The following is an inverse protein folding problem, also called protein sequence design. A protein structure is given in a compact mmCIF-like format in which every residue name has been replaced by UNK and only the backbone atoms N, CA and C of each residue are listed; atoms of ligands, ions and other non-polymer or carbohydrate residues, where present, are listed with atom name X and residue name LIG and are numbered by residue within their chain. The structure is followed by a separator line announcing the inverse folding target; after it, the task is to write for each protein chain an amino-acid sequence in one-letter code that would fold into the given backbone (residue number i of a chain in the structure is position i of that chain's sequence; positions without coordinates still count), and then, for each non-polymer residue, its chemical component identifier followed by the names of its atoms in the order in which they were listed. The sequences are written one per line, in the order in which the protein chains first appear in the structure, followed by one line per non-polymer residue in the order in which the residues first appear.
data_IF_278127375829
#
_entry.id   IF_278127375829
#
_cell.length_a   1.000
_cell.length_b   1.000
_cell.length_c   1.000
_cell.angle_alpha   90.00
_cell.angle_beta   90.00
_cell.angle_gamma   90.00
#
_symmetry.space_group_name_H-M   'P 1'
#
loop_
_entity.id
_entity.type
_entity.pdbx_description
1 polymer ?
#
# COMPACT_ATOMS: atom_id res chain seq x y z
N UNK A 1 22.99 -4.56 32.27
CA UNK A 1 21.71 -5.20 31.05
C UNK A 1 21.75 -4.46 30.34
N UNK A 2 23.03 -4.33 29.59
CA UNK A 2 22.44 -3.88 28.53
C UNK A 2 23.01 -4.79 27.07
N UNK A 3 23.09 -5.62 27.10
CA UNK A 3 24.02 -6.57 26.19
C UNK A 3 22.78 -7.79 25.34
N UNK A 4 21.36 -7.23 25.51
CA UNK A 4 20.47 -7.43 25.16
C UNK A 4 19.77 -7.03 24.01
N UNK A 5 20.02 -5.43 24.07
CA UNK A 5 19.47 -4.68 22.51
C UNK A 5 20.26 -4.79 21.71
N UNK A 6 21.65 -4.90 21.87
CA UNK A 6 22.25 -4.40 20.62
C UNK A 6 22.27 -6.43 19.45
N UNK A 7 21.62 -7.54 20.56
CA UNK A 7 21.82 -8.89 19.98
C UNK A 7 20.30 -8.61 19.07
N UNK A 8 19.22 -8.02 19.56
CA UNK A 8 18.14 -7.72 18.75
C UNK A 8 18.51 -6.58 17.40
N UNK A 9 18.97 -5.38 17.26
CA UNK A 9 19.27 -5.19 16.41
C UNK A 9 19.93 -5.93 15.53
N UNK A 10 20.86 -6.53 15.67
CA UNK A 10 21.58 -7.53 14.88
C UNK A 10 20.70 -8.79 14.27
N UNK A 11 19.42 -9.55 15.20
CA UNK A 11 18.59 -10.35 14.21
C UNK A 11 17.65 -9.61 13.34
N UNK A 12 17.34 -8.52 13.44
CA UNK A 12 15.87 -7.39 12.50
C UNK A 12 16.74 -7.41 11.10
N UNK A 13 18.25 -7.63 11.10
CA UNK A 13 18.48 -6.81 9.65
C UNK A 13 18.26 -8.28 8.19
N UNK A 14 17.98 -9.11 8.90
CA UNK A 14 17.91 -10.93 7.93
C UNK A 14 16.59 -11.09 7.56
N UNK A 15 15.56 -10.67 8.83
CA UNK A 15 14.24 -11.16 9.07
C UNK A 15 14.23 -10.16 7.73
N UNK A 16 13.90 -8.44 8.17
CA UNK A 16 13.30 -7.44 7.05
C UNK A 16 13.38 -8.16 4.94
N UNK A 17 14.00 -8.64 4.74
CA UNK A 17 13.64 -9.13 3.38
C UNK A 17 12.58 -10.43 3.28
N UNK A 18 12.68 -11.52 3.99
CA UNK A 18 11.82 -12.77 4.58
C UNK A 18 10.02 -12.25 5.00
N UNK A 19 10.13 -11.48 5.81
CA UNK A 19 9.03 -10.81 6.02
C UNK A 19 8.50 -9.77 5.20
N UNK A 20 8.76 -9.10 4.15
CA UNK A 20 8.42 -8.41 2.85
C UNK A 20 8.01 -9.61 2.14
N UNK A 21 8.79 -11.03 1.65
CA UNK A 21 8.41 -11.84 1.19
C UNK A 21 6.95 -12.84 1.32
N UNK A 22 6.94 -12.76 2.62
CA UNK A 22 5.82 -13.39 3.28
C UNK A 22 4.89 -12.69 3.61
N UNK A 23 4.91 -11.37 3.37
CA UNK A 23 3.80 -10.06 3.46
C UNK A 23 3.37 -10.31 1.93
N UNK A 24 4.44 -10.39 0.86
CA UNK A 24 4.05 -10.46 -0.80
C UNK A 24 3.11 -11.67 -1.05
N UNK A 25 3.46 -12.69 -0.42
CA UNK A 25 3.04 -14.13 -0.47
C UNK A 25 1.60 -14.17 0.18
N UNK A 26 1.48 -13.92 1.24
CA UNK A 26 0.13 -13.53 2.05
C UNK A 26 -0.80 -12.62 1.49
N UNK A 27 -0.38 -12.05 0.29
CA UNK A 27 -1.45 -11.03 0.38
C UNK A 27 -1.47 -10.85 -1.50
N UNK A 28 -1.35 -12.16 -2.06
CA UNK A 28 -1.06 -12.20 -3.70
C UNK A 28 -3.05 -13.00 -3.92
N UNK A 29 -3.86 -11.97 -4.66
CA UNK A 29 -3.53 -11.34 -5.83
C UNK A 29 -3.21 -9.86 -4.41
N UNK A 30 -2.54 -8.90 -5.55
CA UNK A 30 -2.76 -7.57 -5.02
C UNK A 30 -2.72 -6.30 -6.53
N UNK A 31 -3.41 -5.34 -5.95
CA UNK A 31 -3.47 -4.26 -6.95
C UNK A 31 -2.56 -3.05 -6.27
N UNK A 32 -2.29 -2.12 -7.33
CA UNK A 32 -1.58 -0.89 -7.36
C UNK A 32 -2.19 0.40 -7.75
N UNK A 33 -2.07 0.70 -7.02
CA UNK A 33 -2.45 2.63 -7.12
C UNK A 33 -1.64 3.63 -7.47
N UNK A 34 -1.96 4.41 -7.76
CA UNK A 34 -1.06 5.74 -7.93
C UNK A 34 -1.76 7.12 -7.60
N UNK A 35 -1.34 7.86 -7.01
CA UNK A 35 -2.17 9.26 -6.72
C UNK A 35 -1.19 10.53 -6.81
N UNK A 36 -1.24 11.07 -8.20
CA UNK A 36 -0.57 12.35 -7.93
C UNK A 36 -0.42 13.29 -6.32
N UNK A 37 0.79 13.95 -5.98
CA UNK A 37 0.87 14.56 -5.34
C UNK A 37 0.41 16.03 -5.55
N UNK A 38 -0.15 16.78 -6.78
CA UNK A 38 -0.11 17.56 -6.85
C UNK A 38 -1.67 18.11 -6.90
N UNK A 39 -2.65 17.36 -6.30
CA UNK A 39 -3.90 17.31 -6.20
C UNK A 39 -4.08 17.67 -4.51
N UNK A 40 -2.60 18.32 -3.75
CA UNK A 40 -2.90 18.51 -2.43
C UNK A 40 -2.72 17.33 -1.74
N UNK A 41 -2.66 16.50 -1.81
CA UNK A 41 -2.82 15.17 -1.19
C UNK A 41 -1.37 14.62 -0.46
N UNK A 42 -1.12 14.35 0.57
CA UNK A 42 0.12 13.83 1.40
C UNK A 42 -0.07 12.12 1.52
N UNK A 43 0.88 11.78 1.28
CA UNK A 43 1.21 10.03 1.40
C UNK A 43 0.58 9.80 2.78
N UNK A 44 0.50 10.57 3.81
CA UNK A 44 0.24 9.87 5.19
C UNK A 44 -1.83 10.44 4.91
N UNK A 45 -1.81 11.45 4.67
CA UNK A 45 -3.66 11.48 4.61
C UNK A 45 -4.20 10.29 3.48
N UNK A 46 -3.59 10.14 2.92
CA UNK A 46 -4.25 9.46 2.16
C UNK A 46 -4.01 7.82 2.76
N UNK A 47 -2.67 7.39 3.55
CA UNK A 47 -2.98 6.13 4.43
C UNK A 47 -3.87 6.30 5.30
N UNK A 48 -3.34 7.39 5.97
CA UNK A 48 -5.17 7.86 7.10
C UNK A 48 -6.19 6.88 7.16
N UNK A 49 -6.78 7.98 5.58
CA UNK A 49 -8.31 7.66 5.08
C UNK A 49 -8.50 5.92 5.02
N UNK A 50 -7.44 5.70 4.04
CA UNK A 50 -7.15 4.13 4.16
C UNK A 50 -7.27 3.35 5.05
N UNK A 51 -6.19 3.60 6.09
CA UNK A 51 -5.95 3.20 7.16
C UNK A 51 -7.47 3.04 8.79
N UNK A 52 -7.49 4.26 8.77
CA UNK A 52 -8.92 4.05 9.37
C UNK A 52 -10.49 3.55 9.04
N UNK A 53 -10.60 3.14 7.72
CA UNK A 53 -11.55 2.28 7.00
C UNK A 53 -11.27 0.56 6.74
N UNK A 54 -9.54 0.53 7.44
CA UNK A 54 -9.25 -1.16 7.36
C UNK A 54 -8.69 -1.45 6.35
N UNK A 55 -8.49 -0.83 5.07
CA UNK A 55 -7.70 -1.66 3.88
C UNK A 55 -6.54 -1.47 4.65
N UNK A 56 -6.00 -2.60 4.00
CA UNK A 56 -4.16 -2.76 4.06
C UNK A 56 -3.27 -2.25 3.22
N UNK A 57 -2.64 -1.12 2.95
CA UNK A 57 -1.74 -0.85 2.53
C UNK A 57 -0.08 -1.27 2.43
N UNK A 58 0.48 -1.67 1.30
CA UNK A 58 1.78 -1.63 1.20
C UNK A 58 2.90 -1.50 0.08
N UNK A 59 4.69 -1.81 0.09
CA UNK A 59 4.69 -0.75 -1.10
C UNK A 59 4.71 0.66 -1.25
N UNK A 60 4.71 1.18 -0.33
CA UNK A 60 4.40 2.69 -0.35
C UNK A 60 5.93 3.56 -0.62
N UNK A 61 5.86 4.36 -2.12
CA UNK A 61 6.53 5.46 -2.70
C UNK A 61 6.24 6.03 -3.32
N UNK A 62 7.17 7.31 -3.35
CA UNK A 62 6.74 8.17 -3.77
C UNK A 62 7.58 8.87 -5.22
N UNK A 63 7.49 8.20 -6.42
CA UNK A 63 8.28 8.57 -7.48
C UNK A 63 7.76 9.85 -8.11
N UNK A 64 8.68 10.92 -8.67
CA UNK A 64 8.29 12.07 -9.84
C UNK A 64 6.91 12.30 -9.27
N UNK A 65 6.67 13.25 -8.06
CA UNK A 65 5.34 13.25 -7.93
C UNK A 65 4.20 12.90 -7.67
N UNK A 66 4.06 11.72 -7.67
CA UNK A 66 3.14 10.75 -7.74
C UNK A 66 3.28 9.69 -6.45
N UNK A 67 2.54 9.06 -5.80
CA UNK A 67 2.31 8.21 -4.16
C UNK A 67 1.75 6.94 -5.34
N UNK A 68 2.47 6.01 -4.72
CA UNK A 68 2.61 4.68 -5.55
C UNK A 68 2.14 3.80 -4.33
N UNK A 69 0.80 3.08 -4.10
CA UNK A 69 0.65 2.43 -3.39
C UNK A 69 0.35 0.90 -3.23
N UNK A 70 0.39 -0.51 -2.94
CA UNK A 70 -0.51 -1.88 -3.26
C UNK A 70 -1.61 -1.88 -2.04
N UNK A 71 -2.91 -2.24 -2.28
CA UNK A 71 -3.47 -3.24 -1.56
C UNK A 71 -3.94 -4.56 -2.37
N UNK A 72 -4.12 -5.20 -1.31
CA UNK A 72 -5.37 -6.58 -1.33
C UNK A 72 -6.27 -6.19 -2.88
N UNK A 73 -6.37 -7.40 -3.76
CA UNK A 73 -6.80 -7.13 -4.49
C UNK A 73 -8.17 -7.63 -3.81
N UNK A 74 -8.91 -8.26 -2.89
CA UNK A 74 -9.89 -8.50 -2.32
C UNK A 74 -10.42 -7.08 -1.46
N UNK A 75 -9.37 -6.14 -1.69
CA UNK A 75 -9.95 -5.00 -0.95
C UNK A 75 -9.44 -4.00 -2.40
N UNK A 76 -9.74 -3.67 -3.52
CA UNK A 76 -9.45 -3.20 -3.92
C UNK A 76 -10.50 -2.08 -4.62
N UNK A 77 -11.66 -2.76 -5.06
CA UNK A 77 -13.13 -2.01 -5.12
C UNK A 77 -13.18 -1.60 -3.91
N UNK A 78 -12.79 -1.85 -3.15
CA UNK A 78 -13.03 -0.95 -1.67
C UNK A 78 -12.14 0.46 -1.16
N UNK A 79 -11.26 0.38 -1.80
CA UNK A 79 -9.67 1.32 -1.72
C UNK A 79 -10.20 1.94 -3.04
N UNK A 80 -10.71 1.79 -3.84
CA UNK A 80 -11.41 2.31 -5.18
C UNK A 80 -12.64 3.39 -4.77
N UNK A 81 -13.52 2.90 -4.35
CA UNK A 81 -14.41 2.88 -3.19
C UNK A 81 -14.18 4.60 -2.33
N UNK A 82 -13.30 4.40 -1.77
CA UNK A 82 -12.85 5.37 -1.05
C UNK A 82 -12.06 6.34 -0.82
N UNK A 83 -11.61 6.39 -2.61
CA UNK A 83 -10.79 6.92 -3.13
C UNK A 83 -11.70 7.94 -4.33
N UNK A 84 -12.48 7.35 -4.75
CA UNK A 84 -13.54 8.55 -5.10
C UNK A 84 -14.83 9.23 -4.12
N UNK A 85 -14.77 8.48 -3.32
CA UNK A 85 -15.71 9.07 -2.17
C UNK A 85 -14.71 10.22 -1.78
N UNK A 86 -13.68 10.39 -1.51
CA UNK A 86 -12.61 11.59 -0.81
C UNK A 86 -11.99 12.34 -1.97
N UNK A 87 -12.65 12.27 -3.29
CA UNK A 87 -11.96 13.11 -4.49
C UNK A 87 -10.61 12.57 -4.41
N UNK A 88 -10.04 11.84 -4.04
CA UNK A 88 -8.32 11.45 -4.27
C UNK A 88 -7.96 11.02 -5.96
N UNK A 89 -7.71 11.52 -6.69
CA UNK A 89 -6.94 11.56 -8.26
C UNK A 89 -6.57 10.06 -8.22
N UNK A 90 -6.27 9.46 -8.24
CA UNK A 90 -5.91 7.94 -8.49
C UNK A 90 -5.81 7.53 -10.06
N UNK A 91 -4.99 6.48 -10.69
CA UNK A 91 -4.66 5.89 -11.51
C UNK A 91 -4.34 4.16 -11.18
N UNK A 92 -4.63 3.28 -11.93
CA UNK A 92 -4.65 2.07 -11.76
C UNK A 92 -5.66 1.27 -11.12
N UNK A 93 -5.47 0.51 -10.50
CA UNK A 93 -6.86 -0.38 -9.52
C UNK A 93 -6.78 -1.80 -10.24
N UNK A 94 -8.15 -2.32 -9.74
CA UNK A 94 -8.77 -3.29 -10.16
C UNK A 94 -8.86 -3.52 -11.85
N UNK A 95 -8.06 -4.45 -12.19
CA UNK A 95 -8.16 -4.97 -13.92
C UNK A 95 -9.78 -4.50 -14.14
N UNK A 96 -10.19 -3.87 -15.04
CA UNK A 96 -11.98 -4.42 -14.86
C UNK A 96 -11.73 -5.32 -16.19
N UNK A 97 -12.49 -6.17 -15.68
CA UNK A 97 -12.26 -7.73 -16.51
C UNK A 97 -12.82 -7.37 -18.08
N UNK A 98 -11.71 -7.19 -18.71
CA UNK A 98 -12.19 -6.75 -20.24
C UNK A 98 -13.34 -7.57 -20.92
N UNK A 99 -14.50 -6.68 -21.10
CA UNK A 99 -15.62 -7.13 -21.02
C UNK A 99 -15.58 -8.38 -22.51
N UNK A 100 -16.33 -9.31 -22.47
CA UNK A 100 -16.81 -10.02 -23.16
C UNK A 100 -17.00 -8.90 -24.31
N UNK A 101 -16.45 -9.82 -25.40
CA UNK A 101 -17.04 -9.51 -26.46
C UNK A 101 -16.67 -10.95 -27.37
#
# INVERSE_FOLDING_TARGET
MIDNLISVGSMFDWITPLWTFVQDWRNRPSCGYSVPVNGGWSLYAVRDILRSRGVKTWGWAIVDGVILFRTRTAQAQYTQYWLERNAVPYWGGVKNRKGRK
#
